data_IF_961140356789
#
_entry.id   IF_961140356789
#
_cell.length_a   1.000
_cell.length_b   1.000
_cell.length_c   1.000
_cell.angle_alpha   90.00
_cell.angle_beta   90.00
_cell.angle_gamma   90.00
#
_symmetry.space_group_name_H-M   'P 1'
#
loop_
_entity.id
_entity.type
_entity.pdbx_description
1 polymer ?
#
# COMPACT_ATOMS: atom_id res chain seq x y z
N UNK A 1 19.73 -13.82 -10.45
CA UNK A 1 18.13 -13.78 -10.42
C UNK A 1 17.60 -13.75 -11.75
N UNK A 2 16.63 -14.45 -12.02
CA UNK A 2 15.92 -14.33 -13.41
C UNK A 2 15.22 -13.45 -13.93
N UNK A 3 15.24 -12.77 -15.18
CA UNK A 3 14.29 -11.10 -15.51
C UNK A 3 13.02 -11.16 -15.11
N UNK A 4 12.26 -12.44 -14.81
CA UNK A 4 11.05 -12.56 -14.71
C UNK A 4 10.61 -12.05 -13.17
N UNK A 5 11.45 -12.78 -12.37
CA UNK A 5 11.48 -12.85 -10.94
C UNK A 5 12.17 -11.19 -10.52
N UNK A 6 12.97 -10.72 -11.03
CA UNK A 6 13.88 -9.27 -10.82
C UNK A 6 12.35 -7.85 -10.71
N UNK A 7 11.30 -8.59 -12.13
CA UNK A 7 10.61 -7.12 -12.37
C UNK A 7 9.49 -7.82 -11.59
N UNK A 8 8.90 -8.73 -11.10
CA UNK A 8 8.12 -8.70 -10.12
C UNK A 8 8.61 -8.14 -8.75
N UNK A 9 9.61 -8.36 -8.13
CA UNK A 9 10.02 -7.80 -6.98
C UNK A 9 10.34 -6.43 -7.24
N UNK A 10 10.83 -5.71 -8.59
CA UNK A 10 11.37 -4.40 -8.46
C UNK A 10 9.14 -3.58 -8.78
N UNK A 11 8.54 -4.38 -9.05
CA UNK A 11 7.19 -3.62 -9.11
C UNK A 11 6.91 -3.80 -7.34
N UNK A 12 6.91 -4.89 -7.24
CA UNK A 12 6.28 -5.07 -5.62
C UNK A 12 6.69 -4.17 -4.69
N UNK A 13 8.54 -3.73 -4.66
CA UNK A 13 9.20 -2.68 -3.92
C UNK A 13 8.40 -1.18 -4.33
N UNK A 14 8.47 -1.14 -5.54
CA UNK A 14 7.24 0.22 -5.78
C UNK A 14 5.95 0.23 -5.27
N UNK A 15 5.43 -0.36 -5.53
CA UNK A 15 4.03 -0.46 -4.63
C UNK A 15 3.98 -0.21 -3.24
N UNK A 16 4.77 -1.11 -2.38
CA UNK A 16 5.56 -1.27 -1.04
C UNK A 16 5.75 0.05 -0.80
N UNK A 17 6.37 1.31 -1.41
CA UNK A 17 7.24 1.96 -1.36
C UNK A 17 5.67 2.94 -1.46
N UNK A 18 5.12 3.02 -2.11
CA UNK A 18 3.78 3.86 -2.58
C UNK A 18 2.58 4.13 -1.21
N UNK A 19 2.91 2.51 -0.97
CA UNK A 19 1.71 2.32 0.40
C UNK A 19 2.41 3.01 1.42
N UNK A 20 3.56 2.60 1.75
CA UNK A 20 3.97 3.68 3.04
C UNK A 20 4.02 5.05 2.66
N UNK A 21 3.81 5.51 1.80
CA UNK A 21 3.73 6.60 1.62
C UNK A 21 2.60 7.07 1.55
N UNK A 22 1.55 6.55 1.54
CA UNK A 22 0.22 7.01 1.22
C UNK A 22 -0.17 6.90 3.09
N UNK A 23 0.33 5.73 3.79
CA UNK A 23 -0.41 5.19 5.10
C UNK A 23 0.69 6.47 5.60
N UNK A 24 1.38 7.35 5.49
CA UNK A 24 2.11 8.57 6.59
C UNK A 24 1.97 10.03 5.77
N UNK A 25 1.01 10.25 4.93
CA UNK A 25 0.37 11.11 4.91
C UNK A 25 -1.07 11.24 4.62
N UNK A 26 -1.45 12.20 6.19
CA UNK A 26 -2.58 12.12 6.21
C UNK A 26 -3.66 13.44 5.53
N UNK A 27 -2.84 13.96 4.15
CA UNK A 27 -2.88 14.97 3.70
C UNK A 27 -3.34 15.21 2.45
N UNK A 28 -2.78 13.93 1.59
CA UNK A 28 -3.03 14.26 -0.02
C UNK A 28 -4.60 13.78 -0.80
N UNK A 29 -4.40 14.34 -1.78
CA UNK A 29 -5.60 14.83 -2.71
C UNK A 29 -5.52 13.78 -3.57
N UNK A 30 -5.45 12.39 -3.47
CA UNK A 30 -5.01 11.60 -4.21
C UNK A 30 -6.45 10.90 -4.52
N UNK A 31 -6.52 11.32 -6.25
CA UNK A 31 -7.75 10.38 -6.97
C UNK A 31 -8.45 9.33 -6.90
N UNK A 32 -9.31 8.76 -6.15
CA UNK A 32 -9.76 7.50 -6.36
C UNK A 32 -10.29 7.38 -8.12
N UNK A 33 -9.11 6.22 -7.95
CA UNK A 33 -9.74 5.52 -9.75
C UNK A 33 -11.26 5.23 -9.67
N UNK A 34 -11.98 4.28 -8.65
CA UNK A 34 -12.98 3.71 -8.74
C UNK A 34 -13.50 3.95 -6.98
N UNK A 35 -14.57 3.58 -7.11
CA UNK A 35 -15.50 3.93 -5.77
C UNK A 35 -15.55 2.35 -4.66
N UNK A 36 -14.70 2.42 -3.43
CA UNK A 36 -14.90 1.52 -2.97
C UNK A 36 -16.32 1.16 -2.29
N UNK A 37 -16.82 0.27 -2.60
CA UNK A 37 -18.49 -0.71 -2.14
C UNK A 37 -17.82 -0.93 -0.54
N UNK A 38 -18.83 0.03 0.37
CA UNK A 38 -18.76 -0.11 2.01
C UNK A 38 -20.56 -0.83 2.20
N UNK A 39 -20.57 -1.80 3.20
CA UNK A 39 -21.70 -2.37 3.86
C UNK A 39 -23.10 -0.88 4.82
N UNK A 40 -23.89 -1.25 3.69
CA UNK A 40 -24.90 -0.06 3.89
C UNK A 40 -25.30 0.23 5.08
N UNK A 41 -25.66 -1.08 6.17
CA UNK A 41 -26.02 -0.60 7.62
C UNK A 41 -24.67 -0.06 8.57
N UNK A 42 -23.47 -0.28 8.27
CA UNK A 42 -22.58 0.29 8.65
C UNK A 42 -22.19 1.78 8.08
N UNK A 43 -22.27 2.33 7.29
CA UNK A 43 -22.84 3.54 6.78
C UNK A 43 -23.88 4.28 7.05
N UNK A 44 -25.48 3.41 7.45
CA UNK A 44 -26.25 4.36 7.70
C UNK A 44 -26.17 4.21 9.17
N UNK A 45 -26.18 3.54 9.99
CA UNK A 45 -25.83 3.52 11.07
C UNK A 45 -24.95 4.71 11.88
N UNK A 46 -23.60 4.86 11.15
CA UNK A 46 -22.31 5.88 11.57
C UNK A 46 -23.16 6.91 11.12
N UNK A 47 -23.18 6.90 10.00
CA UNK A 47 -24.32 8.47 9.51
C UNK A 47 -25.51 8.84 10.97
N UNK A 48 -26.46 8.56 10.55
CA UNK A 48 -26.99 8.25 11.65
C UNK A 48 -26.73 8.83 13.02
N UNK A 49 -25.63 8.48 13.65
CA UNK A 49 -25.45 8.17 15.35
C UNK A 49 -24.01 9.25 15.52
N UNK A 50 -22.93 9.57 14.43
CA UNK A 50 -21.96 10.06 14.10
C UNK A 50 -21.85 11.33 13.23
N UNK A 51 -22.67 11.12 12.78
CA UNK A 51 -22.48 12.14 11.39
C UNK A 51 -21.40 11.99 9.89
N UNK A 52 -21.88 12.51 8.97
CA UNK A 52 -20.76 12.44 7.79
C UNK A 52 -19.23 12.16 7.65
N UNK A 53 -18.51 13.44 8.19
CA UNK A 53 -17.16 13.23 8.89
C UNK A 53 -16.97 11.73 9.34
N UNK A 54 -17.58 11.54 10.31
CA UNK A 54 -17.09 10.24 10.97
C UNK A 54 -17.61 8.78 9.77
N UNK A 55 -18.52 8.91 9.36
CA UNK A 55 -18.59 7.86 8.51
C UNK A 55 -17.73 7.69 7.29
N UNK A 56 -16.93 8.86 6.73
CA UNK A 56 -15.89 8.65 6.07
C UNK A 56 -14.86 8.76 6.77
N UNK A 57 -14.31 8.55 7.70
CA UNK A 57 -13.24 8.79 8.73
C UNK A 57 -13.04 7.27 9.22
N UNK A 58 -14.32 6.48 9.59
CA UNK A 58 -14.17 5.43 9.80
C UNK A 58 -13.85 3.94 8.71
N UNK A 59 -15.00 4.45 7.14
CA UNK A 59 -14.35 4.10 6.06
C UNK A 59 -12.77 4.41 5.76
N UNK A 60 -12.14 5.81 5.89
CA UNK A 60 -10.53 5.95 5.41
C UNK A 60 -9.84 4.27 6.50
N UNK A 61 -10.37 4.58 7.63
CA UNK A 61 -9.19 4.04 8.92
C UNK A 61 -9.47 2.33 8.30
N UNK A 62 -11.00 1.96 8.47
CA UNK A 62 -10.70 0.48 7.79
C UNK A 62 -10.07 0.05 6.89
N UNK A 63 -10.31 0.98 5.59
CA UNK A 63 -9.31 0.95 4.46
C UNK A 63 -7.42 1.05 5.26
N UNK A 64 -7.09 1.98 5.69
CA UNK A 64 -5.58 2.39 6.27
C UNK A 64 -5.73 1.03 6.95
N UNK A 65 -5.91 0.45 8.14
CA UNK A 65 -5.89 -1.16 8.31
C UNK A 65 -6.20 -1.74 7.27
N UNK A 66 -6.75 -2.44 6.64
CA UNK A 66 -6.45 -3.46 5.40
C UNK A 66 -5.23 -3.53 4.38
N UNK A 67 -5.16 -2.52 4.13
CA UNK A 67 -3.86 -1.60 3.49
C UNK A 67 -2.20 -2.01 4.36
N UNK A 68 -2.47 -1.49 5.58
CA UNK A 68 -1.46 -1.97 6.78
C UNK A 68 -0.96 -3.55 6.46
N UNK A 69 -2.31 -4.43 6.62
CA UNK A 69 -2.03 -6.07 6.54
C UNK A 69 -1.86 -6.33 5.18
N UNK A 70 -2.31 -6.17 4.43
CA UNK A 70 -2.02 -6.62 3.26
C UNK A 70 -0.70 -6.23 2.60
N UNK A 71 -0.02 -5.22 3.04
CA UNK A 71 1.50 -4.92 2.63
C UNK A 71 2.31 -5.38 3.26
N UNK A 72 2.16 -6.02 4.01
CA UNK A 72 3.54 -6.80 5.37
C UNK A 72 3.04 -8.08 4.56
N UNK A 73 2.15 -8.52 4.45
CA UNK A 73 2.09 -10.56 3.80
C UNK A 73 2.62 -10.10 2.00
N UNK A 74 2.55 -8.95 1.39
CA UNK A 74 2.92 -8.71 0.37
C UNK A 74 4.80 -8.83 0.28
N UNK A 75 4.96 -7.60 1.44
CA UNK A 75 6.29 -7.90 1.78
C UNK A 75 7.07 -9.45 2.28
N UNK A 76 6.43 -10.51 3.21
CA UNK A 76 6.75 -11.50 3.30
C UNK A 76 6.56 -12.29 2.14
N UNK A 77 5.32 -11.99 1.33
CA UNK A 77 5.67 -13.04 0.37
C UNK A 77 6.53 -12.86 -1.00
N UNK A 78 7.03 -11.17 -0.97
CA UNK A 78 8.15 -11.10 -2.15
C UNK A 78 9.90 -10.80 -1.61
N UNK A 79 9.70 -10.64 -0.58
CA UNK A 79 11.04 -10.40 0.40
C UNK A 79 11.19 -11.34 1.44
N UNK A 80 10.14 -11.40 1.92
CA UNK A 80 10.60 -12.92 3.17
C UNK A 80 11.27 -12.13 4.56
N UNK A 81 12.60 -11.52 4.46
CA UNK A 81 12.83 -10.45 5.20
C UNK A 81 13.58 -9.75 4.81
N UNK A 82 14.35 -8.75 6.04
CA UNK A 82 14.76 -7.33 5.61
C UNK A 82 16.28 -7.57 4.93
N UNK A 83 17.17 -8.58 4.94
CA UNK A 83 18.08 -8.83 4.02
C UNK A 83 17.69 -9.00 2.88
N UNK A 84 16.63 -9.72 2.28
CA UNK A 84 16.64 -10.08 1.05
C UNK A 84 16.12 -8.70 0.24
N UNK A 85 15.14 -8.06 0.94
CA UNK A 85 15.08 -6.22 0.69
C UNK A 85 16.04 -5.94 0.29
N UNK A 86 17.13 -5.33 1.22
CA UNK A 86 18.29 -5.22 1.07
C UNK A 86 19.00 -5.57 -0.13
N UNK A 87 19.29 -7.22 0.04
CA UNK A 87 20.34 -7.17 -0.84
C UNK A 87 19.61 -6.95 -2.23
N UNK A 88 18.40 -6.65 -2.74
CA UNK A 88 17.24 -6.54 -3.58
C UNK A 88 17.51 -5.08 -4.09
N UNK A 89 17.83 -4.35 -3.30
CA UNK A 89 17.67 -2.45 -3.18
C UNK A 89 18.87 -2.24 -4.07
N UNK A 90 20.08 -3.32 -3.00
CA UNK A 90 21.59 -3.04 -3.74
C UNK A 90 21.78 -3.66 -5.13
N UNK A 91 20.98 -4.88 -5.65
CA UNK A 91 20.91 -4.52 -7.12
C UNK A 91 20.30 -3.80 -8.03
N UNK A 92 19.22 -3.19 -7.58
CA UNK A 92 18.29 -2.17 -8.09
C UNK A 92 19.27 -0.97 -8.40
N UNK A 93 20.63 -0.53 -7.38
CA UNK A 93 21.00 0.55 -7.26
C UNK A 93 22.56 0.36 -8.66
N UNK A 94 22.59 -0.71 -8.24
CA UNK A 94 23.65 -1.30 -9.06
C UNK A 94 23.69 -1.49 -10.84
N UNK A 95 22.40 -1.79 -11.18
CA UNK A 95 21.58 -1.72 -12.36
C UNK A 95 21.13 0.03 -13.07
N UNK A 96 20.96 0.64 -12.03
CA UNK A 96 20.48 2.14 -12.43
C UNK A 96 22.05 2.94 -12.25
N UNK A 97 23.04 2.31 -12.31
CA UNK A 97 24.54 3.25 -12.18
C UNK A 97 25.10 2.35 -13.38
N UNK A 98 25.00 0.75 -13.46
CA UNK A 98 25.54 0.88 -15.04
C UNK A 98 24.80 0.89 -16.68
N UNK A 99 23.27 1.52 -16.27
CA UNK A 99 22.61 1.85 -17.28
C UNK A 99 22.95 3.54 -17.22
N UNK A 100 23.92 3.62 -16.85
CA UNK A 100 23.95 5.43 -16.92
C UNK A 100 25.02 5.92 -17.33
#
# INVERSE_FOLDING_TARGET
MEKEEYKKKYLNLKILKSIQEYLKSDDNDHTAVFPIRVPDELIYQTLKLKGAKNADSIIHHIFKLGLSIWSEKQYNTVFGSEQSLEEFIELVKKQNEEDK
#
